data_IF_781527418584
#
_entry.id   IF_781527418584
#
_cell.length_a   1.000
_cell.length_b   1.000
_cell.length_c   1.000
_cell.angle_alpha   90.00
_cell.angle_beta   90.00
_cell.angle_gamma   90.00
#
_symmetry.space_group_name_H-M   'P 1'
#
loop_
_entity.id
_entity.type
_entity.pdbx_description
1 polymer ?
#
# COMPACT_ATOMS: atom_id res chain seq x y z
N UNK A 1 -7.99 14.02 60.27
CA UNK A 1 -9.25 13.84 59.36
C UNK A 1 -8.87 13.50 57.93
N UNK A 2 -8.80 12.89 57.40
CA UNK A 2 -7.74 12.17 56.21
C UNK A 2 -8.56 12.64 54.81
N UNK A 3 -8.32 13.51 54.43
CA UNK A 3 -8.24 14.19 53.26
C UNK A 3 -8.18 12.79 51.97
N UNK A 4 -9.39 11.97 50.83
CA UNK A 4 -8.32 11.55 50.59
C UNK A 4 -8.80 11.43 49.11
N UNK A 5 -7.75 11.46 47.88
CA UNK A 5 -7.76 12.50 47.18
C UNK A 5 -8.04 11.01 46.18
N UNK A 6 -9.48 11.62 45.32
CA UNK A 6 -9.89 10.91 44.43
C UNK A 6 -9.16 11.05 42.55
N UNK A 7 -7.60 10.51 42.73
CA UNK A 7 -6.92 11.00 41.44
C UNK A 7 -7.56 9.88 40.83
N UNK A 8 -7.90 9.52 39.68
CA UNK A 8 -7.67 8.79 38.22
C UNK A 8 -8.10 7.32 38.66
N UNK A 9 -9.17 6.79 38.64
CA UNK A 9 -9.28 5.34 38.08
C UNK A 9 -9.13 5.17 36.85
N UNK A 10 -8.20 4.18 36.07
CA UNK A 10 -8.38 4.26 34.65
C UNK A 10 -9.38 3.53 34.28
N UNK A 11 -10.38 3.89 32.88
CA UNK A 11 -11.63 3.59 32.53
C UNK A 11 -11.21 2.09 32.32
N UNK A 12 -11.43 1.05 32.41
CA UNK A 12 -11.11 -0.22 31.65
C UNK A 12 -11.55 -0.42 30.30
N UNK A 13 -12.70 -0.03 30.16
CA UNK A 13 -13.15 -0.09 28.52
C UNK A 13 -12.52 0.38 27.81
N UNK A 14 -11.35 1.61 27.68
CA UNK A 14 -10.67 2.58 27.18
C UNK A 14 -9.64 1.35 26.69
N UNK A 15 -9.54 0.50 27.46
CA UNK A 15 -7.80 -0.35 27.24
C UNK A 15 -8.88 -1.23 26.26
N UNK A 16 -9.44 -1.68 26.15
CA UNK A 16 -10.03 -3.18 25.23
C UNK A 16 -10.83 -1.89 24.06
N UNK A 17 -11.02 -1.67 24.11
CA UNK A 17 -11.61 -0.94 22.64
C UNK A 17 -9.97 0.03 22.16
N UNK A 18 -8.94 0.24 22.84
CA UNK A 18 -7.79 0.81 21.72
C UNK A 18 -7.32 -0.55 21.20
N UNK A 19 -7.24 -2.23 22.19
CA UNK A 19 -6.53 -3.31 21.41
C UNK A 19 -7.05 -3.55 20.32
N UNK A 20 -8.77 -3.30 20.76
CA UNK A 20 -9.45 -3.34 18.93
C UNK A 20 -8.99 -2.89 17.91
N UNK A 21 -9.05 -1.49 18.39
CA UNK A 21 -8.52 -0.30 17.35
C UNK A 21 -6.98 -0.64 16.51
N UNK A 22 -6.23 -1.62 17.30
CA UNK A 22 -4.51 -2.14 16.88
C UNK A 22 -4.64 -3.26 16.15
N UNK A 23 -6.16 -4.01 16.76
CA UNK A 23 -5.83 -5.31 15.81
C UNK A 23 -7.02 -4.52 14.37
N UNK A 24 -7.49 -3.82 14.46
CA UNK A 24 -8.27 -3.78 13.37
C UNK A 24 -7.36 -3.00 12.10
N UNK A 25 -5.90 -2.08 12.85
CA UNK A 25 -5.33 -1.23 11.84
C UNK A 25 -4.07 -2.81 11.04
N UNK A 26 -3.44 -3.08 12.15
CA UNK A 26 -2.82 -4.41 11.69
C UNK A 26 -3.65 -5.35 10.53
N UNK A 27 -4.59 -5.42 10.97
CA UNK A 27 -5.76 -6.62 9.71
C UNK A 27 -6.18 -5.91 8.64
N UNK A 28 -6.58 -4.19 8.30
CA UNK A 28 -6.36 -3.35 7.74
C UNK A 28 -4.99 -3.49 6.75
N UNK A 29 -3.76 -3.41 7.55
CA UNK A 29 -2.62 -3.83 6.44
C UNK A 29 -2.75 -4.62 6.06
N UNK A 30 -3.16 -5.88 6.05
CA UNK A 30 -3.22 -6.93 5.85
C UNK A 30 -4.00 -7.41 4.61
N UNK A 31 -5.14 -6.29 4.47
CA UNK A 31 -6.44 -6.99 3.79
C UNK A 31 -6.11 -6.22 2.40
N UNK A 32 -5.06 -5.48 2.43
CA UNK A 32 -5.52 -4.69 0.67
C UNK A 32 -5.10 -5.72 -0.65
N UNK A 33 -4.68 -7.06 -0.18
CA UNK A 33 -4.30 -8.05 -1.59
C UNK A 33 -6.08 -8.02 -2.16
N UNK A 34 -7.13 -8.55 -1.31
CA UNK A 34 -8.50 -8.62 -1.71
C UNK A 34 -9.63 -7.15 -1.16
N UNK A 35 -9.05 -6.17 -1.14
CA UNK A 35 -9.62 -5.01 -0.96
C UNK A 35 -9.99 -4.26 -2.46
N UNK A 36 -9.10 -4.57 -3.46
CA UNK A 36 -9.48 -4.18 -4.66
C UNK A 36 -8.56 -4.78 -5.76
N UNK A 37 -8.71 -4.77 -7.13
CA UNK A 37 -8.27 -5.35 -8.32
C UNK A 37 -7.47 -4.14 -9.48
N UNK A 38 -8.15 -2.90 -9.30
CA UNK A 38 -7.30 -1.78 -9.84
C UNK A 38 -7.40 -0.12 -8.89
N UNK A 39 -6.56 0.26 -9.15
CA UNK A 39 -6.69 1.56 -8.68
C UNK A 39 -6.04 2.73 -9.63
N UNK A 40 -6.84 3.97 -9.41
CA UNK A 40 -6.74 5.21 -9.63
C UNK A 40 -5.71 6.22 -8.77
N UNK A 41 -4.54 6.53 -9.05
CA UNK A 41 -4.27 7.63 -7.72
C UNK A 41 -3.19 8.60 -7.92
N UNK A 42 -2.41 9.36 -6.76
CA UNK A 42 -1.66 10.30 -7.25
C UNK A 42 -0.93 10.35 -6.18
N UNK A 43 0.40 10.13 -6.70
CA UNK A 43 1.50 9.92 -5.48
C UNK A 43 2.80 11.05 -5.46
N UNK A 44 3.01 11.13 -4.35
CA UNK A 44 4.28 12.04 -3.92
C UNK A 44 5.24 11.24 -3.05
N UNK A 45 6.43 11.32 -3.52
CA UNK A 45 7.52 10.42 -2.33
C UNK A 45 8.33 11.73 -2.04
N UNK A 46 8.04 13.00 -2.14
CA UNK A 46 9.02 14.03 -1.49
C UNK A 46 8.54 14.06 -0.26
N UNK A 47 9.25 15.35 0.68
CA UNK A 47 9.16 15.32 2.00
C UNK A 47 7.39 16.44 2.47
N UNK A 48 6.67 16.14 3.56
CA UNK A 48 5.39 17.03 3.56
C UNK A 48 5.40 17.18 4.81
N UNK A 49 5.03 18.39 5.14
CA UNK A 49 4.71 18.82 6.61
C UNK A 49 2.92 18.57 6.91
N UNK A 50 2.15 18.76 5.62
CA UNK A 50 0.98 18.86 5.58
C UNK A 50 0.21 17.76 4.18
N UNK A 51 -0.87 17.89 4.04
CA UNK A 51 -1.34 17.47 2.81
C UNK A 51 -1.21 18.02 1.78
N UNK A 52 -0.63 17.37 0.85
CA UNK A 52 -0.32 17.85 -1.03
C UNK A 52 -0.86 19.23 -1.11
N UNK A 53 -0.32 20.03 -1.49
CA UNK A 53 -0.46 20.71 -2.24
C UNK A 53 -1.40 20.78 -3.60
N UNK A 54 -2.39 21.16 -3.86
CA UNK A 54 -3.42 20.87 -5.61
C UNK A 54 -1.81 21.00 -6.61
N UNK A 55 -0.75 22.13 -6.29
CA UNK A 55 0.89 22.31 -7.11
C UNK A 55 1.53 21.49 -7.06
N UNK A 56 0.93 20.56 -5.93
CA UNK A 56 2.51 19.33 -5.51
C UNK A 56 2.71 18.23 -7.24
N UNK A 57 3.82 18.47 -7.62
CA UNK A 57 4.07 17.63 -9.11
C UNK A 57 4.19 16.07 -8.79
N UNK A 58 2.50 16.10 -8.77
CA UNK A 58 2.00 14.36 -8.22
C UNK A 58 1.93 13.20 -9.54
N UNK A 59 2.70 12.57 -9.36
CA UNK A 59 2.62 11.03 -10.17
C UNK A 59 1.15 10.85 -10.52
N UNK A 60 1.14 10.47 -11.92
CA UNK A 60 -0.36 10.06 -11.90
C UNK A 60 -0.20 8.79 -12.18
N UNK A 61 -1.08 7.85 -11.69
CA UNK A 61 -0.55 6.04 -11.34
C UNK A 61 -2.09 5.34 -11.31
N UNK A 62 -1.90 4.61 -12.71
CA UNK A 62 -2.66 3.67 -12.43
C UNK A 62 -2.21 2.46 -12.70
N UNK A 63 -3.13 1.55 -11.95
CA UNK A 63 -2.59 0.19 -11.52
C UNK A 63 -3.55 -0.89 -11.44
N UNK A 64 -3.42 -2.15 -12.15
CA UNK A 64 -4.59 -2.96 -12.33
C UNK A 64 -3.84 -4.22 -11.74
N UNK A 65 -4.56 -5.34 -10.75
CA UNK A 65 -3.48 -6.75 -10.70
C UNK A 65 -3.82 -7.31 -11.38
N UNK A 66 -2.89 -8.65 -12.07
CA UNK A 66 -1.79 -9.05 -11.55
C UNK A 66 -0.29 -8.20 -12.57
N UNK A 67 -0.31 -6.99 -11.72
CA UNK A 67 0.87 -5.88 -12.08
C UNK A 67 1.20 -5.30 -13.31
N UNK A 68 -0.22 -4.75 -14.20
CA UNK A 68 -0.56 -3.29 -14.77
C UNK A 68 -0.25 -2.70 -14.04
N UNK A 69 0.00 -1.24 -14.51
CA UNK A 69 0.77 -0.33 -14.10
C UNK A 69 1.41 0.74 -15.10
N UNK A 70 0.72 2.12 -14.84
CA UNK A 70 1.48 3.15 -15.83
C UNK A 70 1.57 4.23 -14.67
N UNK A 71 2.52 5.22 -15.47
CA UNK A 71 2.55 6.34 -14.43
C UNK A 71 3.01 7.34 -15.39
N UNK A 72 2.24 8.21 -15.39
CA UNK A 72 2.36 9.96 -15.77
C UNK A 72 2.86 10.46 -14.61
N UNK A 73 3.39 11.63 -15.43
CA UNK A 73 3.74 13.15 -14.62
C UNK A 73 2.66 13.84 -14.86
N UNK A 74 2.56 15.17 -13.86
CA UNK A 74 1.27 15.65 -14.17
C UNK A 74 1.30 16.59 -15.11
N UNK A 75 2.42 16.84 -16.22
CA UNK A 75 2.49 17.24 -17.92
C UNK A 75 1.96 16.32 -19.21
N UNK A 76 1.55 14.57 -18.15
CA UNK A 76 1.33 13.97 -19.11
C UNK A 76 2.34 13.40 -19.77
N UNK A 77 3.63 13.07 -20.05
CA UNK A 77 4.39 12.44 -20.30
C UNK A 77 4.55 11.07 -19.02
N UNK A 78 4.73 9.88 -19.96
CA UNK A 78 4.37 8.78 -19.53
C UNK A 78 6.34 8.63 -18.88
N UNK A 79 5.77 8.22 -17.69
CA UNK A 79 7.23 8.12 -16.93
C UNK A 79 7.79 6.12 -16.77
N UNK A 80 6.73 5.87 -16.54
CA UNK A 80 6.47 3.56 -16.24
C UNK A 80 5.56 3.27 -16.86
N UNK A 81 5.72 2.41 -17.84
CA UNK A 81 4.51 1.38 -18.75
C UNK A 81 4.91 -0.26 -18.28
N UNK A 82 3.96 -0.59 -17.58
CA UNK A 82 3.58 -2.49 -17.45
C UNK A 82 2.54 -2.65 -17.87
N UNK A 83 2.30 -3.77 -19.11
CA UNK A 83 0.99 -4.29 -19.06
C UNK A 83 0.58 -5.60 -18.33
N UNK A 84 1.45 -6.00 -17.42
CA UNK A 84 0.96 -7.09 -16.27
C UNK A 84 1.07 -8.31 -17.56
N UNK A 85 1.21 -8.84 -18.56
CA UNK A 85 1.06 -9.88 -19.01
C UNK A 85 2.06 -10.46 -19.58
N UNK A 86 3.54 -9.64 -19.34
CA UNK A 86 4.96 -10.60 -20.09
C UNK A 86 5.80 -9.87 -18.62
N UNK A 87 5.85 -10.94 -17.62
CA UNK A 87 6.78 -11.08 -17.16
C UNK A 87 7.03 -12.44 -17.97
N UNK A 88 8.25 -12.11 -18.59
CA UNK A 88 8.71 -13.02 -20.03
C UNK A 88 8.60 -14.64 -19.57
N UNK A 89 7.73 -14.96 -20.32
CA UNK A 89 7.79 -16.66 -20.41
C UNK A 89 8.84 -17.09 -21.25
N UNK A 90 9.91 -16.44 -21.35
CA UNK A 90 11.30 -16.17 -22.38
C UNK A 90 11.96 -16.56 -21.17
N UNK A 91 11.88 -16.97 -19.79
CA UNK A 91 12.20 -18.34 -18.41
C UNK A 91 11.81 -19.31 -18.56
N UNK A 92 10.94 -19.80 -19.36
CA UNK A 92 10.85 -21.54 -19.70
C UNK A 92 11.94 -22.70 -19.94
N UNK A 93 13.27 -22.60 -18.45
CA UNK A 93 12.79 -24.14 -18.62
C UNK A 93 14.32 -23.83 -17.41
N UNK A 94 14.88 -23.45 -16.37
CA UNK A 94 16.17 -23.26 -15.99
C UNK A 94 15.83 -22.49 -14.91
N UNK A 95 14.40 -23.01 -14.11
CA UNK A 95 15.22 -22.94 -12.47
C UNK A 95 13.77 -22.69 -11.66
N UNK A 96 13.05 -24.21 -11.43
CA UNK A 96 11.75 -24.24 -10.99
C UNK A 96 11.83 -23.74 -9.09
N UNK A 97 11.38 -22.20 -8.48
CA UNK A 97 11.98 -21.86 -7.61
C UNK A 97 10.30 -22.01 -7.47
N UNK A 98 9.55 -22.16 -6.16
CA UNK A 98 8.74 -22.39 -5.30
C UNK A 98 7.74 -21.45 -5.90
N UNK A 99 8.02 -19.91 -6.04
CA UNK A 99 6.99 -19.00 -6.92
C UNK A 99 6.47 -19.23 -7.79
N UNK A 100 6.38 -20.39 -9.02
CA UNK A 100 6.04 -20.66 -10.06
C UNK A 100 4.47 -20.84 -9.38
N UNK A 101 4.66 -21.90 -8.65
CA UNK A 101 3.26 -22.64 -8.49
C UNK A 101 2.25 -21.86 -7.32
N UNK A 102 2.66 -20.40 -6.54
CA UNK A 102 1.94 -19.60 -5.82
C UNK A 102 0.72 -18.66 -6.43
N UNK A 103 -0.59 -18.91 -6.44
CA UNK A 103 -1.60 -18.29 -7.10
C UNK A 103 -1.56 -16.81 -6.47
N UNK A 104 -2.22 -15.89 -7.62
CA UNK A 104 -2.13 -14.61 -6.81
C UNK A 104 -3.37 -14.42 -5.42
N UNK A 105 -2.89 -13.98 -4.88
CA UNK A 105 -3.80 -13.56 -3.58
C UNK A 105 -5.45 -13.45 -3.75
N UNK A 106 -5.88 -12.59 -4.92
CA UNK A 106 -7.30 -12.48 -4.82
C UNK A 106 -7.85 -13.73 -5.16
N UNK A 107 -7.02 -15.19 -5.83
CA UNK A 107 -7.62 -16.37 -6.13
C UNK A 107 -7.65 -17.12 -4.78
N UNK A 108 -7.34 -16.77 -3.97
CA UNK A 108 -6.76 -17.49 -2.54
C UNK A 108 -7.80 -17.10 -0.87
N UNK A 109 -8.47 -17.74 -0.51
CA UNK A 109 -9.15 -17.29 0.41
C UNK A 109 -8.39 -16.95 1.79
N UNK A 110 -8.22 -16.55 2.51
CA UNK A 110 -7.78 -15.72 3.67
C UNK A 110 -8.44 -15.65 4.63
N UNK A 111 -7.94 -15.77 6.46
CA UNK A 111 -8.36 -15.64 7.39
C UNK A 111 -9.46 -14.34 7.71
N UNK A 112 -10.29 -14.50 7.98
CA UNK A 112 -11.07 -13.08 8.42
C UNK A 112 -11.16 -12.66 9.60
N UNK A 113 -11.53 -11.49 10.43
CA UNK A 113 -12.00 -11.41 11.38
C UNK A 113 -13.18 -11.04 11.67
N UNK A 114 -14.21 -10.69 12.61
CA UNK A 114 -15.33 -10.34 12.67
C UNK A 114 -15.78 -8.75 11.81
N UNK A 115 -15.16 -8.65 11.65
CA UNK A 115 -15.15 -7.54 11.06
C UNK A 115 -15.06 -7.67 9.28
N UNK A 116 -14.88 -8.48 9.01
CA UNK A 116 -14.10 -8.69 7.04
C UNK A 116 -12.81 -8.49 7.17
N UNK A 117 -12.20 -8.09 8.09
CA UNK A 117 -10.71 -7.57 7.85
C UNK A 117 -9.85 -8.94 7.54
N UNK A 118 -8.50 -9.09 7.30
CA UNK A 118 -7.82 -10.02 6.83
C UNK A 118 -7.09 -10.46 8.52
N UNK A 119 -7.43 -11.65 9.25
CA UNK A 119 -6.56 -11.62 10.17
C UNK A 119 -5.03 -12.28 9.65
N UNK A 120 -5.38 -13.81 9.14
CA UNK A 120 -4.27 -14.16 8.63
C UNK A 120 -4.24 -14.11 6.99
N UNK A 121 -3.00 -14.04 6.66
CA UNK A 121 -3.02 -14.27 4.86
C UNK A 121 -2.31 -15.59 4.67
N UNK A 122 -2.96 -16.08 3.81
CA UNK A 122 -2.78 -17.59 3.46
C UNK A 122 -1.33 -17.46 2.41
N UNK A 123 -0.61 -18.34 1.99
CA UNK A 123 0.51 -18.61 1.05
C UNK A 123 -0.19 -18.42 -0.20
N UNK A 124 0.40 -17.17 -0.77
CA UNK A 124 -0.17 -16.60 -2.31
C UNK A 124 1.35 -15.82 -2.69
N UNK A 125 1.33 -15.41 -4.15
CA UNK A 125 2.62 -15.19 -5.18
C UNK A 125 2.25 -13.15 -4.42
N UNK A 126 2.26 -12.53 -3.49
CA UNK A 126 2.07 -11.16 -3.15
C UNK A 126 3.28 -10.79 -3.57
N UNK A 127 2.98 -9.13 -3.96
CA UNK A 127 4.11 -8.09 -4.80
C UNK A 127 3.39 -7.36 -5.26
N UNK A 128 3.39 -6.18 -4.97
CA UNK A 128 2.31 -4.94 -6.26
C UNK A 128 3.88 -4.57 -7.05
N UNK A 129 3.26 -4.13 -8.34
CA UNK A 129 3.94 -3.43 -9.78
C UNK A 129 5.04 -2.60 -9.03
N UNK A 130 6.24 -2.05 -8.73
CA UNK A 130 6.98 -1.43 -8.30
C UNK A 130 7.83 -0.03 -9.26
N UNK A 131 7.69 0.65 -8.81
CA UNK A 131 8.17 2.09 -9.75
C UNK A 131 9.24 2.69 -9.13
N UNK A 132 10.28 3.15 -9.14
CA UNK A 132 11.43 3.78 -8.42
C UNK A 132 12.18 2.67 -7.21
N UNK A 133 11.78 2.98 -5.96
CA UNK A 133 12.17 2.49 -4.47
C UNK A 133 10.71 1.39 -4.20
N UNK A 134 11.20 0.59 -3.81
CA UNK A 134 10.07 -0.35 -3.09
C UNK A 134 8.96 0.27 -2.19
N UNK A 135 9.36 1.64 -1.59
CA UNK A 135 8.57 2.26 -0.90
C UNK A 135 6.84 2.68 -1.45
N UNK A 136 6.73 2.98 -2.78
CA UNK A 136 5.51 2.44 -3.51
C UNK A 136 4.96 1.39 -3.60
N UNK A 137 5.84 0.36 -3.63
CA UNK A 137 4.89 -1.07 -3.85
C UNK A 137 4.83 -1.55 -2.28
N UNK A 138 5.33 -1.29 -1.19
CA UNK A 138 4.92 -1.35 0.35
C UNK A 138 3.51 -0.53 0.77
N UNK A 139 3.80 0.72 0.16
CA UNK A 139 2.68 1.86 0.52
C UNK A 139 1.56 0.93 0.03
N UNK A 140 1.45 0.41 -1.49
CA UNK A 140 0.23 -0.34 -1.99
C UNK A 140 -0.46 -1.65 -1.15
N UNK A 141 0.75 -2.34 -0.85
CA UNK A 141 0.21 -3.51 0.42
C UNK A 141 1.10 -3.17 1.83
N UNK A 142 0.71 -2.26 2.53
CA UNK A 142 1.72 -2.24 3.79
C UNK A 142 1.65 -3.54 4.30
N UNK A 143 1.71 -4.51 4.36
CA UNK A 143 1.74 -6.03 5.19
C UNK A 143 3.12 -5.81 6.24
N UNK A 144 3.82 -5.00 6.06
CA UNK A 144 5.56 -5.23 7.05
C UNK A 144 4.92 -4.36 8.14
N UNK A 145 4.32 -3.28 8.30
CA UNK A 145 3.36 -2.96 9.36
C UNK A 145 2.74 -3.95 10.37
N UNK A 146 2.33 -4.89 9.73
CA UNK A 146 1.38 -5.76 10.74
C UNK A 146 1.61 -7.30 10.91
N UNK A 147 2.70 -7.74 10.08
CA UNK A 147 3.56 -9.12 10.26
C UNK A 147 2.50 -9.93 10.08
N UNK A 148 3.11 -11.45 10.45
CA UNK A 148 2.84 -12.75 10.72
C UNK A 148 1.22 -12.79 11.59
N UNK A 149 0.42 -13.25 11.37
CA UNK A 149 -0.59 -13.46 12.17
C UNK A 149 -1.01 -15.45 12.11
N UNK A 150 -1.50 -15.67 13.64
CA UNK A 150 -1.18 -15.31 14.71
C UNK A 150 0.41 -15.05 14.84
N UNK A 151 0.79 -14.10 16.18
CA UNK A 151 1.85 -14.42 16.78
C UNK A 151 2.49 -15.46 17.70
N UNK A 152 3.43 -16.33 17.27
CA UNK A 152 3.49 -17.53 17.97
C UNK A 152 4.09 -17.03 19.86
N UNK A 153 3.54 -17.72 20.33
CA UNK A 153 3.26 -17.24 22.09
C UNK A 153 4.75 -17.62 22.65
N UNK A 154 5.75 -18.08 22.01
CA UNK A 154 6.95 -18.05 22.57
C UNK A 154 8.22 -16.83 22.35
N UNK A 155 7.34 -15.86 21.39
CA UNK A 155 7.99 -14.89 20.67
C UNK A 155 6.78 -13.76 20.78
N UNK A 156 6.36 -13.30 22.08
CA UNK A 156 5.73 -12.10 22.00
C UNK A 156 6.20 -10.90 21.58
N UNK A 157 7.23 -11.05 20.91
CA UNK A 157 7.73 -9.21 20.66
C UNK A 157 8.30 -9.67 18.94
N UNK A 158 7.22 -10.66 18.35
CA UNK A 158 7.71 -10.90 16.50
C UNK A 158 6.58 -9.86 16.06
N UNK A 159 5.74 -8.84 16.86
CA UNK A 159 5.17 -8.14 16.08
C UNK A 159 6.48 -7.15 15.24
N UNK A 160 6.30 -6.52 14.34
CA UNK A 160 7.48 -5.96 13.43
C UNK A 160 7.59 -4.67 13.81
N UNK A 161 6.16 -3.96 13.74
CA UNK A 161 6.15 -2.33 14.34
C UNK A 161 5.54 -2.44 16.25
N UNK A 162 5.64 -1.60 17.04
CA UNK A 162 4.44 -1.04 17.81
C UNK A 162 3.76 -0.26 17.31
N UNK A 163 2.51 -0.21 17.79
CA UNK A 163 1.09 0.65 17.30
C UNK A 163 0.64 1.44 18.42
N UNK A 164 1.00 2.37 18.39
CA UNK A 164 0.19 3.06 19.80
C UNK A 164 -0.90 4.26 18.62
N UNK A 165 -1.58 5.41 19.28
CA UNK A 165 -2.42 6.47 18.94
C UNK A 165 -3.35 5.98 18.25
N UNK A 166 -4.00 4.70 17.64
CA UNK A 166 -4.97 4.19 16.35
C UNK A 166 -6.12 5.51 16.93
N UNK A 167 -6.26 6.13 15.87
CA UNK A 167 -7.53 6.80 15.56
C UNK A 167 -8.12 6.68 14.03
N UNK A 168 -9.37 7.09 13.70
CA UNK A 168 -10.15 7.31 12.76
C UNK A 168 -10.05 8.57 12.06
N UNK A 169 -9.68 8.93 11.05
CA UNK A 169 -8.84 9.84 10.74
C UNK A 169 -9.99 9.99 9.14
N UNK A 170 -9.87 10.99 8.31
CA UNK A 170 -10.17 11.34 7.21
C UNK A 170 -8.96 11.70 6.28
N UNK A 171 -9.00 11.43 4.90
CA UNK A 171 -7.83 11.12 4.03
C UNK A 171 -8.31 11.48 2.72
N UNK A 172 -8.38 12.73 2.24
CA UNK A 172 -8.55 13.61 1.00
C UNK A 172 -10.56 13.01 0.57
N UNK A 173 -10.98 13.28 1.50
CA UNK A 173 -12.67 12.71 2.00
C UNK A 173 -12.61 11.13 2.00
N UNK A 174 -11.81 10.42 2.24
CA UNK A 174 -11.92 8.98 2.54
C UNK A 174 -11.76 8.53 3.89
N UNK A 175 -12.16 7.73 4.58
CA UNK A 175 -11.97 7.21 5.67
C UNK A 175 -11.15 6.09 6.05
N UNK A 176 -10.35 6.57 6.93
CA UNK A 176 -8.88 6.11 7.15
C UNK A 176 -8.36 5.80 8.88
N UNK A 177 -7.74 4.91 8.96
CA UNK A 177 -7.13 5.06 10.50
C UNK A 177 -5.84 5.62 10.10
N UNK A 178 -4.87 6.18 11.28
CA UNK A 178 -4.07 6.70 11.42
C UNK A 178 -3.43 6.35 13.17
N UNK A 179 -2.13 5.67 12.53
CA UNK A 179 -1.50 5.58 14.22
C UNK A 179 0.05 5.97 14.33
N UNK A 180 0.40 6.04 15.28
CA UNK A 180 1.82 6.55 15.58
C UNK A 180 2.38 4.76 15.59
N UNK A 181 3.49 4.78 15.17
CA UNK A 181 4.28 3.18 14.74
C UNK A 181 5.71 3.33 14.62
N UNK A 182 6.14 2.40 15.31
CA UNK A 182 7.78 2.12 15.69
C UNK A 182 8.40 0.70 15.31
N UNK A 183 9.42 0.93 14.89
CA UNK A 183 9.85 -0.63 14.26
C UNK A 183 10.71 -1.08 15.28
N UNK A 184 10.20 -2.39 15.58
CA UNK A 184 10.75 -3.50 16.68
C UNK A 184 11.56 -3.82 15.76
N UNK A 185 12.94 -4.54 16.52
CA UNK A 185 14.17 -5.70 16.25
C UNK A 185 13.30 -6.96 15.12
N UNK A 186 12.18 -7.03 15.01
CA UNK A 186 11.44 -7.91 14.44
C UNK A 186 10.79 -7.12 13.05
N UNK A 187 10.53 -6.06 12.59
CA UNK A 187 10.56 -5.59 11.48
C UNK A 187 11.60 -5.44 10.55
N UNK A 188 10.80 -6.41 9.62
CA UNK A 188 11.68 -6.45 8.00
C UNK A 188 10.82 -5.90 7.09
N UNK A 189 11.74 -4.51 6.31
CA UNK A 189 10.87 -4.15 5.75
C UNK A 189 10.65 -4.82 3.71
N UNK A 190 10.03 -4.75 3.12
CA UNK A 190 9.82 -5.43 1.73
C UNK A 190 11.27 -4.81 0.99
N UNK A 191 11.39 -3.03 0.74
CA UNK A 191 12.98 -3.06 0.74
C UNK A 191 13.54 -2.22 1.32
N UNK A 192 14.22 -2.88 2.19
CA UNK A 192 15.56 -1.80 2.73
C UNK A 192 16.32 -1.01 2.68
N UNK A 193 16.29 -0.37 1.24
CA UNK A 193 16.57 1.05 0.76
C UNK A 193 15.24 1.82 1.12
N UNK A 194 14.38 1.37 1.16
CA UNK A 194 12.92 2.17 1.19
C UNK A 194 11.80 2.04 2.36
N UNK A 195 11.88 1.50 3.55
CA UNK A 195 11.11 0.84 4.28
C UNK A 195 9.78 2.05 5.02
N UNK A 196 8.70 1.52 4.33
CA UNK A 196 7.57 2.36 5.34
C UNK A 196 7.90 3.30 6.61
N UNK A 197 8.82 2.28 7.24
CA UNK A 197 8.91 2.93 8.91
C UNK A 197 10.31 3.36 8.81
N UNK A 198 11.15 4.29 9.15
CA UNK A 198 12.01 4.80 9.81
C UNK A 198 12.21 4.37 11.20
N UNK A 199 13.69 3.87 11.31
CA UNK A 199 14.38 4.11 12.90
C UNK A 199 13.45 5.37 13.82
N UNK A 200 12.39 5.06 14.81
CA UNK A 200 11.55 5.73 15.64
C UNK A 200 10.18 5.76 15.35
N UNK A 201 9.54 7.33 15.54
CA UNK A 201 8.66 7.31 15.65
C UNK A 201 8.04 7.71 14.25
N UNK A 202 7.35 7.23 13.46
CA UNK A 202 6.47 7.27 11.98
C UNK A 202 5.00 7.43 12.07
N UNK A 203 4.67 8.48 11.67
CA UNK A 203 2.82 8.68 11.62
C UNK A 203 2.62 7.79 9.94
N UNK A 204 1.48 6.70 10.38
CA UNK A 204 1.03 6.25 9.06
C UNK A 204 -0.56 6.42 9.32
N UNK A 205 -1.04 6.70 7.64
CA UNK A 205 -2.38 6.78 7.73
C UNK A 205 -2.67 5.42 6.88
N UNK A 206 -3.91 4.71 6.50
CA UNK A 206 -3.99 3.68 5.81
C UNK A 206 -5.61 4.04 5.83
N UNK A 207 -6.23 3.48 4.15
CA UNK A 207 -7.49 3.85 4.15
C UNK A 207 -8.50 2.99 4.23
N UNK A 208 -9.16 2.69 5.01
CA UNK A 208 -10.11 1.90 5.68
C UNK A 208 -11.03 1.07 3.58
N UNK A 209 -11.15 1.67 3.16
CA UNK A 209 -11.83 1.20 2.07
C UNK A 209 -10.78 -0.19 1.28
N UNK A 210 -9.74 0.72 1.10
CA UNK A 210 -8.75 -0.33 0.34
C UNK A 210 -8.03 -0.62 0.72
N UNK A 211 -7.12 -0.70 1.91
CA UNK A 211 -5.93 -0.94 3.00
C UNK A 211 -4.15 -0.40 2.16
N UNK A 212 -4.69 0.09 1.83
CA UNK A 212 -3.66 0.85 0.84
C UNK A 212 -2.97 1.63 2.45
N UNK A 213 -1.79 2.13 2.37
CA UNK A 213 -0.73 2.98 2.91
C UNK A 213 -0.72 4.32 2.46
N UNK A 214 -1.96 5.31 2.84
CA UNK A 214 -1.78 6.51 1.71
C UNK A 214 -1.11 7.24 2.24
N UNK A 215 -0.68 7.47 3.43
CA UNK A 215 0.26 8.38 4.28
C UNK A 215 1.68 7.50 4.85
N UNK A 216 2.82 8.18 4.88
CA UNK A 216 3.54 8.16 5.93
C UNK A 216 4.72 9.01 5.94
N UNK A 217 4.86 9.38 7.44
CA UNK A 217 5.63 10.52 8.11
C UNK A 217 6.10 10.54 9.28
N UNK A 218 7.88 10.40 8.65
CA UNK A 218 8.76 10.33 10.04
C UNK A 218 8.74 11.59 11.15
N UNK A 219 8.57 10.97 12.34
CA UNK A 219 8.39 12.46 13.09
C UNK A 219 9.65 12.33 14.24
N UNK A 220 10.60 12.02 13.85
CA UNK A 220 11.88 12.16 14.30
C UNK A 220 12.71 13.38 14.10
N UNK A 221 13.51 13.93 14.36
CA UNK A 221 14.37 15.29 13.96
C UNK A 221 15.62 14.76 13.30
N UNK A 222 15.60 15.43 11.76
CA UNK A 222 16.15 15.18 10.88
C UNK A 222 15.90 14.28 10.02
N UNK A 223 14.28 13.06 10.00
CA UNK A 223 13.93 12.49 9.45
C UNK A 223 13.11 12.80 8.51
N UNK A 224 12.53 14.35 8.88
CA UNK A 224 11.17 15.37 8.20
C UNK A 224 11.52 15.19 6.78
N UNK A 225 12.34 15.04 6.05
CA UNK A 225 12.27 14.15 4.52
C UNK A 225 11.84 13.05 4.00
N UNK A 226 11.39 12.36 5.07
CA UNK A 226 11.18 11.16 4.84
C UNK A 226 9.28 10.76 4.87
N UNK A 227 9.08 10.47 4.04
CA UNK A 227 7.80 10.10 3.99
C UNK A 227 6.95 9.64 2.16
N UNK A 228 5.57 9.64 2.21
CA UNK A 228 4.81 9.64 0.97
C UNK A 228 3.32 10.12 1.32
N UNK A 229 2.85 10.61 0.31
CA UNK A 229 1.46 11.32 -0.13
C UNK A 229 0.81 10.44 -1.04
N UNK A 230 -0.01 9.63 -0.62
CA UNK A 230 -1.17 8.74 -2.01
C UNK A 230 -2.96 9.28 -1.87
N UNK A 231 -3.00 10.21 -2.61
CA UNK A 231 -4.44 10.51 -3.01
C UNK A 231 -5.15 9.68 -3.88
N UNK A 232 -5.89 8.36 -3.42
CA UNK A 232 -7.01 7.55 -4.13
C UNK A 232 -7.72 8.05 -5.08
N UNK A 233 -7.75 8.22 -6.17
CA UNK A 233 -8.68 9.28 -7.53
C UNK A 233 -9.87 8.40 -7.77
N UNK A 234 -9.75 6.91 -7.68
CA UNK A 234 -10.69 5.64 -8.19
C UNK A 234 -10.30 4.34 -7.75
N UNK A 235 -11.50 3.28 -7.38
CA UNK A 235 -11.38 2.20 -7.14
C UNK A 235 -11.70 0.96 -7.77
N UNK A 236 -11.27 -0.15 -8.51
CA UNK A 236 -11.76 -0.76 -9.42
C UNK A 236 -12.69 -0.29 -10.23
N UNK A 237 -12.05 1.00 -11.06
CA UNK A 237 -12.62 1.43 -12.12
C UNK A 237 -12.11 0.62 -13.61
N UNK A 238 -13.20 0.27 -14.43
CA UNK A 238 -12.38 -0.15 -15.67
C UNK A 238 -11.65 0.44 -16.36
N UNK A 239 -10.30 -0.58 -16.88
CA UNK A 239 -9.08 0.10 -17.12
C UNK A 239 -8.90 -0.78 -18.41
N UNK A 240 -8.87 -0.54 -19.34
CA UNK A 240 -8.63 -0.97 -21.11
C UNK A 240 -7.03 -1.47 -20.76
N UNK A 241 -6.53 -2.24 -21.39
CA UNK A 241 -5.48 -2.40 -21.52
C UNK A 241 -4.41 -1.67 -22.45
N UNK A 242 -5.16 -0.88 -23.14
CA UNK A 242 -4.42 -0.40 -24.21
C UNK A 242 -3.87 1.13 -23.64
N UNK A 243 -4.02 1.20 -21.96
CA UNK A 243 -4.16 2.54 -21.03
C UNK A 243 -2.09 1.66 -20.56
N UNK A 244 -2.09 0.04 -20.39
CA UNK A 244 -0.93 -0.25 -19.90
C UNK A 244 -0.49 -0.50 -20.76
N UNK A 245 -0.06 0.30 -22.66
CA UNK A 245 0.96 -0.19 -23.70
C UNK A 245 1.59 0.92 -23.28
N UNK A 246 3.05 1.37 -23.37
CA UNK A 246 3.92 2.26 -23.43
C UNK A 246 3.79 3.63 -24.53
N UNK A 247 3.39 3.05 -26.01
CA UNK A 247 2.95 3.71 -26.42
C UNK A 247 1.22 3.37 -26.43
N UNK A 248 0.59 4.84 -26.00
CA UNK A 248 -0.86 4.31 -26.55
C UNK A 248 -0.41 4.55 -28.20
N UNK A 249 -1.13 3.24 -28.21
CA UNK A 249 -2.11 3.42 -30.06
C UNK A 249 -3.23 4.31 -29.74
N UNK A 250 -2.68 5.29 -30.37
CA UNK A 250 -3.79 6.43 -30.79
C UNK A 250 -4.72 5.44 -31.69
N UNK A 251 -6.20 5.24 -31.46
CA UNK A 251 -6.98 4.62 -32.05
C UNK A 251 -6.77 5.43 -33.33
N UNK A 252 -6.59 4.79 -34.23
CA UNK A 252 -6.13 5.39 -35.54
C UNK A 252 -7.04 6.17 -35.89
N UNK A 253 -7.64 7.23 -35.90
CA UNK A 253 -8.53 8.14 -36.65
C UNK A 253 -8.76 7.21 -37.57
N UNK A 254 -10.12 6.46 -37.79
CA UNK A 254 -9.77 5.99 -39.08
C UNK A 254 -10.73 6.29 -40.36
N UNK A 255 -10.34 8.09 -40.03
CA UNK A 255 -10.42 9.08 -41.96
C UNK A 255 -9.21 9.09 -42.26
N UNK A 256 -7.92 9.04 -40.97
CA UNK A 256 -6.76 8.71 -41.63
C UNK A 256 -6.36 7.60 -42.61
N UNK A 257 -6.21 7.33 -43.30
CA UNK A 257 -6.08 6.13 -44.64
C UNK A 257 -4.38 6.18 -44.23
N UNK A 258 -4.04 4.97 -43.34
CA UNK A 258 -3.03 4.33 -43.39
C UNK A 258 -2.42 4.38 -45.43
N UNK A 259 -1.74 4.73 -45.94
CA UNK A 259 -0.58 4.72 -47.12
C UNK A 259 0.23 3.67 -46.62
N UNK A 260 -0.15 2.25 -47.56
CA UNK A 260 0.54 1.60 -48.17
C UNK A 260 0.92 1.72 -49.35
N UNK A 261 2.75 2.29 -48.47
CA UNK A 261 3.66 2.15 -50.29
C UNK A 261 3.73 0.41 -50.59
N UNK A 262 3.48 0.11 -51.78
CA UNK A 262 3.83 -1.50 -51.75
C UNK A 262 5.23 -0.92 -52.63
N UNK A 263 6.39 -1.26 -52.72
CA UNK A 263 7.50 -1.38 -53.41
C UNK A 263 6.79 -2.13 -54.75
N UNK A 264 7.31 -1.84 -55.92
CA UNK A 264 7.11 -2.02 -57.48
C UNK A 264 8.22 -3.02 -57.15
#
# INVERSE_FOLDING_TARGET
MSTWDSRHRPDPDSGAARTDLVAMFRNLCRSSPWKWQSLRFEYWDEPFTEAASPAAPLVRAWLRRPGALRLESPDGLVLHSTTGINDSKDGFYVSSTRKSWLLPPHLVTPVYDGSGLVRRRPEAAYGEPGFGNGRFSAALDPVELAGSAPVPLEFPGSNPVEVRDVIRADHEGRPALEAEVAPTPAYHPVDPAAPLCLPGRNRIRVDLGTGVCVSSHALEPGTGRYGHWLRIIAVDEYMLDDLFLAESMNLTDVRRHISWDVPA
#
